data_IF_025465957035
#
_entry.id   IF_025465957035
#
_cell.length_a   1.000
_cell.length_b   1.000
_cell.length_c   1.000
_cell.angle_alpha   90.00
_cell.angle_beta   90.00
_cell.angle_gamma   90.00
#
_symmetry.space_group_name_H-M   'P 1'
#
loop_
_entity.id
_entity.type
_entity.pdbx_description
1 polymer ?
#
# COMPACT_ATOMS: atom_id res chain seq x y z
N UNK A 1 -9.54 -56.92 21.44
CA UNK A 1 -9.04 -55.77 22.38
C UNK A 1 -9.59 -54.61 21.23
N UNK A 2 -9.89 -53.95 21.25
CA UNK A 2 -10.17 -52.95 20.74
C UNK A 2 -9.21 -51.74 20.60
N UNK A 3 -8.41 -51.38 19.20
CA UNK A 3 -8.14 -50.55 18.94
C UNK A 3 -8.13 -49.53 19.15
N UNK A 4 -8.27 -48.36 19.70
CA UNK A 4 -8.84 -46.91 19.55
C UNK A 4 -7.89 -46.20 18.51
N UNK A 5 -7.95 -45.82 17.23
CA UNK A 5 -7.23 -45.03 16.45
C UNK A 5 -7.58 -43.21 16.92
N UNK A 6 -6.67 -43.20 17.61
CA UNK A 6 -6.40 -41.35 17.99
C UNK A 6 -6.43 -40.23 16.38
N UNK A 7 -7.55 -40.14 15.86
CA UNK A 7 -7.24 -39.34 14.68
C UNK A 7 -6.65 -38.14 14.90
N UNK A 8 -5.35 -37.49 15.11
CA UNK A 8 -4.55 -36.36 15.58
C UNK A 8 -4.94 -35.20 14.40
N UNK A 9 -6.14 -34.58 15.16
CA UNK A 9 -6.49 -33.05 14.01
C UNK A 9 -5.22 -32.19 13.99
N UNK A 10 -4.21 -32.38 13.37
CA UNK A 10 -3.00 -31.06 13.50
C UNK A 10 -3.51 -29.64 11.99
N UNK A 11 -4.31 -28.97 13.19
CA UNK A 11 -5.36 -28.08 12.38
C UNK A 11 -4.24 -27.52 11.69
N UNK A 12 -3.50 -27.18 10.70
CA UNK A 12 -2.71 -26.21 9.48
C UNK A 12 -3.40 -25.11 9.52
N UNK A 13 -3.13 -24.02 10.65
CA UNK A 13 -3.44 -23.14 11.00
C UNK A 13 -2.73 -21.59 10.27
N UNK A 14 -1.72 -21.91 9.59
CA UNK A 14 -0.99 -21.14 8.88
C UNK A 14 -1.54 -20.00 7.85
N UNK A 15 -2.21 -20.24 6.96
CA UNK A 15 -2.49 -19.57 5.86
C UNK A 15 -3.46 -18.40 6.15
N UNK A 16 -3.78 -17.85 7.34
CA UNK A 16 -4.56 -16.89 7.06
C UNK A 16 -3.99 -15.25 7.60
N UNK A 17 -2.92 -15.11 7.70
CA UNK A 17 -2.09 -13.93 7.89
C UNK A 17 -1.81 -12.96 6.27
N UNK A 18 -1.20 -13.43 5.37
CA UNK A 18 -1.42 -12.88 3.91
C UNK A 18 -2.43 -12.61 3.57
N UNK A 19 -4.00 -12.98 4.12
CA UNK A 19 -5.20 -12.85 3.59
C UNK A 19 -5.43 -11.62 3.81
N UNK A 20 -5.58 -11.23 5.19
CA UNK A 20 -5.95 -10.04 5.88
C UNK A 20 -5.63 -8.63 4.76
N UNK A 21 -4.07 -8.54 4.90
CA UNK A 21 -3.63 -7.75 3.92
C UNK A 21 -3.94 -7.77 2.35
N UNK A 22 -4.15 -8.68 1.53
CA UNK A 22 -4.71 -9.26 0.60
C UNK A 22 -6.09 -8.89 0.50
N UNK A 23 -7.16 -9.05 1.08
CA UNK A 23 -8.08 -8.62 1.23
C UNK A 23 -8.62 -6.66 1.22
N UNK A 24 -7.96 -6.01 1.78
CA UNK A 24 -7.37 -4.90 1.67
C UNK A 24 -6.72 -4.26 0.32
N UNK A 25 -5.41 -4.94 -0.07
CA UNK A 25 -4.62 -4.64 -1.27
C UNK A 25 -6.00 -4.67 -2.60
N UNK A 26 -6.20 -5.93 -2.57
CA UNK A 26 -6.63 -6.23 -4.28
C UNK A 26 -7.82 -5.54 -4.52
N UNK A 27 -8.67 -3.96 -3.64
CA UNK A 27 -9.46 -3.47 -4.24
C UNK A 27 -8.46 -2.27 -5.12
N UNK A 28 -7.71 -1.99 -4.52
CA UNK A 28 -6.30 -1.13 -5.10
C UNK A 28 -6.01 -0.82 -6.29
N UNK A 29 -5.62 -2.48 -6.60
CA UNK A 29 -4.81 -2.96 -7.90
C UNK A 29 -5.57 -2.44 -8.60
N UNK A 30 -5.33 -2.27 -10.32
CA UNK A 30 -6.03 -2.40 -11.43
C UNK A 30 -5.58 -3.70 -12.08
N UNK A 31 -4.42 -4.35 -12.05
CA UNK A 31 -3.83 -5.31 -12.48
C UNK A 31 -3.54 -5.75 -10.67
N UNK A 32 -3.94 -7.30 -10.34
CA UNK A 32 -3.12 -8.32 -9.09
C UNK A 32 -2.19 -8.16 -9.27
N UNK A 33 -1.35 -7.88 -8.47
CA UNK A 33 0.29 -8.11 -8.86
C UNK A 33 0.60 -9.46 -8.22
N UNK A 34 -0.35 -10.11 -7.02
CA UNK A 34 -0.32 -10.99 -6.08
C UNK A 34 -1.08 -12.47 -7.24
N UNK A 35 -2.02 -12.38 -8.69
CA UNK A 35 -2.34 -13.44 -9.32
C UNK A 35 -1.30 -13.86 -10.64
N UNK A 36 -0.33 -12.98 -11.36
CA UNK A 36 0.55 -13.20 -12.23
C UNK A 36 1.93 -12.63 -11.98
N UNK A 37 2.85 -13.27 -12.76
CA UNK A 37 4.40 -13.36 -12.41
C UNK A 37 4.09 -11.51 -12.51
N UNK A 38 5.01 -11.58 -11.76
CA UNK A 38 5.46 -9.84 -11.15
C UNK A 38 6.20 -8.92 -12.54
N UNK A 39 6.78 -9.30 -13.64
CA UNK A 39 7.25 -9.30 -14.37
C UNK A 39 6.01 -8.81 -15.43
N UNK A 40 4.89 -10.04 -15.80
CA UNK A 40 3.75 -9.38 -16.45
C UNK A 40 2.65 -8.47 -15.77
N UNK A 41 2.74 -8.07 -14.48
CA UNK A 41 2.29 -6.80 -13.88
C UNK A 41 3.20 -5.80 -13.99
N UNK A 42 4.01 -5.54 -13.71
CA UNK A 42 5.27 -4.33 -14.29
C UNK A 42 4.80 -4.07 -15.84
N UNK A 43 4.76 -5.77 -16.92
CA UNK A 43 4.34 -4.92 -18.18
C UNK A 43 2.97 -4.55 -18.76
N UNK A 44 2.30 -4.95 -18.06
CA UNK A 44 0.55 -4.35 -17.74
C UNK A 44 0.47 -3.43 -17.47
N UNK A 45 1.35 -3.02 -16.24
CA UNK A 45 1.05 -1.20 -15.57
C UNK A 45 1.71 -0.30 -16.80
N UNK A 46 3.06 -0.99 -16.89
CA UNK A 46 3.98 0.35 -17.99
C UNK A 46 2.60 0.24 -19.42
N UNK A 47 2.12 -0.73 -19.96
CA UNK A 47 1.47 -0.32 -21.33
C UNK A 47 -0.13 -0.38 -21.18
N UNK A 48 -0.62 0.23 -19.36
CA UNK A 48 -2.02 0.59 -19.54
C UNK A 48 -2.29 1.72 -20.20
N UNK A 49 -3.51 1.27 -21.30
CA UNK A 49 -4.46 2.52 -22.03
C UNK A 49 -4.37 3.88 -21.19
N UNK A 50 -5.34 3.64 -19.58
CA UNK A 50 -5.83 3.88 -18.89
C UNK A 50 -4.74 4.55 -18.45
N UNK A 51 -3.59 4.80 -17.90
CA UNK A 51 -2.52 5.73 -17.88
C UNK A 51 -1.73 6.58 -18.43
N UNK A 52 -1.93 7.87 -18.04
CA UNK A 52 -1.43 8.50 -19.10
C UNK A 52 -0.04 9.79 -18.32
N UNK A 53 0.97 10.93 -18.96
CA UNK A 53 1.94 11.39 -18.46
C UNK A 53 2.93 10.34 -17.51
N UNK A 54 2.72 9.60 -18.38
CA UNK A 54 3.85 8.04 -17.99
C UNK A 54 5.48 8.77 -17.82
N UNK A 55 5.68 8.59 -16.68
CA UNK A 55 7.68 8.73 -16.64
C UNK A 55 8.12 7.42 -15.89
N UNK A 56 9.29 6.92 -16.27
CA UNK A 56 9.79 5.35 -16.03
C UNK A 56 11.43 5.43 -15.60
N UNK A 57 11.68 5.03 -14.78
CA UNK A 57 13.09 5.17 -14.55
C UNK A 57 13.51 3.33 -14.23
N UNK A 58 13.99 2.76 -15.66
CA UNK A 58 14.18 1.58 -15.39
C UNK A 58 14.88 1.32 -14.29
N UNK A 59 15.46 0.03 -13.73
CA UNK A 59 16.27 -0.75 -12.19
C UNK A 59 17.77 -0.91 -13.56
N UNK A 60 18.98 -0.30 -12.64
CA UNK A 60 20.77 -0.19 -13.10
C UNK A 60 21.10 -0.48 -11.57
N UNK A 61 22.88 -0.13 -12.01
CA UNK A 61 23.51 -0.33 -11.41
C UNK A 61 23.42 0.96 -9.94
N UNK A 62 23.56 1.96 -10.52
CA UNK A 62 22.72 3.20 -9.72
C UNK A 62 21.19 3.50 -9.49
N UNK A 63 20.27 3.09 -10.06
CA UNK A 63 18.78 3.19 -9.51
C UNK A 63 17.96 2.40 -9.46
N UNK A 64 17.39 2.45 -8.80
CA UNK A 64 16.09 1.62 -8.26
C UNK A 64 15.14 1.61 -8.92
N UNK A 65 14.20 0.95 -9.52
CA UNK A 65 12.83 1.06 -10.10
C UNK A 65 11.81 1.72 -10.03
N UNK A 66 11.63 2.59 -10.59
CA UNK A 66 10.38 3.49 -10.52
C UNK A 66 9.58 3.82 -11.82
N UNK A 67 8.34 3.79 -11.25
CA UNK A 67 7.33 4.41 -12.15
C UNK A 67 6.19 5.19 -11.61
N UNK A 68 5.51 6.22 -12.52
CA UNK A 68 4.67 7.16 -12.25
C UNK A 68 3.80 7.35 -13.58
N UNK A 69 2.41 7.51 -12.78
CA UNK A 69 1.42 8.17 -14.04
C UNK A 69 0.24 8.92 -13.48
N UNK A 70 -0.80 9.08 -14.28
CA UNK A 70 -1.94 9.81 -13.85
C UNK A 70 -2.76 8.98 -14.27
N UNK A 71 -4.21 8.33 -13.77
CA UNK A 71 -5.65 7.74 -14.16
C UNK A 71 -6.16 8.54 -15.47
N UNK A 72 -6.54 8.13 -16.58
CA UNK A 72 -7.73 9.10 -16.69
C UNK A 72 -8.70 9.09 -16.38
N UNK A 73 -9.50 7.87 -15.85
CA UNK A 73 -10.94 7.62 -15.34
C UNK A 73 -11.00 6.62 -13.97
N UNK A 74 -9.60 6.32 -13.32
CA UNK A 74 -9.51 5.25 -12.42
C UNK A 74 -9.22 6.04 -10.94
N UNK A 75 -10.00 6.26 -9.96
CA UNK A 75 -9.90 6.87 -8.63
C UNK A 75 -10.72 5.34 -8.10
N UNK A 76 -9.94 5.19 -7.12
CA UNK A 76 -10.17 4.43 -5.66
C UNK A 76 -11.26 4.70 -4.42
N UNK A 77 -10.80 6.76 -4.70
CA UNK A 77 -11.58 7.42 -3.42
C UNK A 77 -13.33 6.86 -3.92
N UNK A 78 -13.70 7.30 -2.80
CA UNK A 78 -15.41 7.51 -2.91
C UNK A 78 -15.67 8.85 -3.26
N UNK A 79 -14.51 10.03 -3.14
CA UNK A 79 -15.14 11.42 -3.02
C UNK A 79 -14.43 11.31 -4.53
N UNK A 80 -14.99 12.85 -4.71
CA UNK A 80 -14.43 13.21 -6.40
C UNK A 80 -13.30 13.87 -6.30
N UNK A 81 -12.09 13.34 -7.18
CA UNK A 81 -10.48 13.99 -7.25
C UNK A 81 -10.72 14.39 -8.76
N UNK A 82 -9.89 15.28 -8.72
CA UNK A 82 -9.37 15.96 -10.08
C UNK A 82 -8.33 15.11 -10.65
N UNK A 83 -7.74 14.67 -10.03
CA UNK A 83 -7.13 13.73 -10.83
C UNK A 83 -6.64 12.08 -9.90
N UNK A 84 -6.17 10.90 -10.36
CA UNK A 84 -5.87 9.68 -9.39
C UNK A 84 -4.18 10.12 -10.08
N UNK A 85 -3.38 9.91 -9.43
CA UNK A 85 -1.94 9.22 -9.69
C UNK A 85 -1.41 8.45 -9.08
N UNK A 86 -0.41 7.71 -9.79
CA UNK A 86 -0.15 5.83 -9.18
C UNK A 86 1.58 6.31 -9.13
N UNK A 87 2.05 5.75 -8.40
CA UNK A 87 3.50 5.46 -8.30
C UNK A 87 3.37 4.32 -7.71
N UNK A 88 4.51 3.52 -8.31
CA UNK A 88 5.46 2.43 -8.01
C UNK A 88 6.94 2.82 -8.12
N UNK A 89 7.57 2.55 -6.54
CA UNK A 89 8.79 2.60 -6.53
C UNK A 89 9.25 1.27 -6.38
N UNK A 90 10.49 0.94 -6.54
CA UNK A 90 11.46 -0.16 -5.48
C UNK A 90 12.23 0.79 -4.77
N UNK A 91 11.98 0.06 -3.24
CA UNK A 91 12.84 0.52 -2.38
C UNK A 91 13.85 -0.20 -1.47
N UNK A 92 14.99 0.54 -0.71
CA UNK A 92 15.83 -0.54 -0.09
C UNK A 92 15.33 -0.24 1.33
N UNK A 93 15.32 -1.25 2.10
CA UNK A 93 15.61 -0.95 3.60
C UNK A 93 16.69 -2.26 4.22
N UNK A 94 16.56 -1.97 5.62
CA UNK A 94 17.09 -2.80 6.26
C UNK A 94 16.40 -3.19 7.55
N UNK A 95 16.77 -4.65 8.13
CA UNK A 95 16.48 -4.96 8.83
C UNK A 95 16.69 -4.82 10.03
N UNK A 96 15.82 -4.84 11.53
CA UNK A 96 15.84 -4.31 12.47
C UNK A 96 16.71 -5.47 13.58
N UNK A 97 17.71 -6.09 13.04
CA UNK A 97 17.96 -7.00 13.56
C UNK A 97 19.77 -6.91 13.95
N UNK A 98 20.77 -7.45 14.64
CA UNK A 98 22.06 -6.90 14.50
C UNK A 98 22.81 -6.92 13.11
N UNK A 99 22.17 -7.70 11.83
CA UNK A 99 22.69 -8.02 10.56
C UNK A 99 22.69 -6.24 9.97
N UNK A 100 21.50 -5.96 10.18
CA UNK A 100 20.73 -5.09 9.23
C UNK A 100 21.17 -5.10 8.15
N UNK A 101 20.79 -6.57 7.73
CA UNK A 101 20.15 -7.46 6.32
C UNK A 101 19.50 -6.26 5.24
N UNK A 102 20.31 -5.64 4.14
CA UNK A 102 19.44 -4.94 2.78
C UNK A 102 18.64 -5.91 2.64
N UNK A 103 17.06 -5.76 2.42
CA UNK A 103 15.89 -5.92 1.32
C UNK A 103 15.52 -5.12 0.79
N UNK A 104 14.92 -5.61 -0.56
CA UNK A 104 14.23 -4.61 -1.40
C UNK A 104 12.54 -5.05 -1.55
N UNK A 105 11.69 -3.73 -1.29
CA UNK A 105 10.50 -3.66 -1.30
C UNK A 105 9.70 -2.82 -2.39
N UNK A 106 8.72 -3.12 -3.04
CA UNK A 106 8.06 -2.09 -3.47
C UNK A 106 6.75 -1.69 -2.91
N UNK A 107 7.14 -0.12 -3.32
CA UNK A 107 5.78 0.84 -2.92
C UNK A 107 4.77 1.16 -4.03
N UNK A 108 3.89 1.01 -4.00
CA UNK A 108 2.56 1.36 -4.87
C UNK A 108 1.76 1.97 -3.96
N UNK A 109 1.60 3.48 -4.72
CA UNK A 109 0.60 4.41 -3.97
C UNK A 109 -0.39 4.76 -5.10
N UNK A 110 -1.20 5.23 -4.39
CA UNK A 110 -2.63 5.78 -4.96
C UNK A 110 -2.83 7.19 -4.55
N UNK A 111 -2.08 8.36 -5.26
CA UNK A 111 -2.67 9.20 -4.89
C UNK A 111 -3.50 10.43 -5.65
N UNK A 112 -5.11 10.30 -4.33
CA UNK A 112 -6.08 10.90 -5.27
C UNK A 112 -5.75 13.05 -4.85
N UNK A 113 -5.44 13.80 -5.69
CA UNK A 113 -6.00 15.30 -5.72
C UNK A 113 -7.01 15.64 -5.57
N UNK A 114 -7.35 16.61 -4.44
CA UNK A 114 -8.75 17.16 -4.39
C UNK A 114 -8.96 18.75 -4.79
N UNK A 115 -9.27 19.64 -5.53
CA UNK A 115 -9.55 21.23 -5.42
C UNK A 115 -10.52 21.55 -3.94
N UNK A 116 -9.46 22.53 -3.83
CA UNK A 116 -10.07 23.30 -2.33
C UNK A 116 -11.28 24.43 -2.79
N UNK A 117 -12.14 24.13 -4.05
CA UNK A 117 -13.36 25.18 -4.67
C UNK A 117 -14.43 24.83 -3.80
N UNK A 118 -14.96 23.63 -3.52
CA UNK A 118 -16.51 23.37 -2.65
C UNK A 118 -16.33 22.31 -1.53
N UNK A 119 -15.62 22.37 -0.35
CA UNK A 119 -15.28 21.82 0.52
C UNK A 119 -14.07 20.64 0.37
N UNK A 120 -12.98 20.76 -0.25
CA UNK A 120 -12.17 19.88 -0.57
C UNK A 120 -11.64 18.75 0.78
N UNK A 121 -11.57 19.87 2.25
CA UNK A 121 -10.87 19.44 2.97
C UNK A 121 -11.85 18.65 3.98
N UNK A 122 -12.87 18.84 4.04
CA UNK A 122 -13.81 18.37 4.83
C UNK A 122 -14.27 16.73 3.82
N UNK A 123 -14.24 16.77 2.47
CA UNK A 123 -14.42 15.82 1.53
C UNK A 123 -12.78 14.69 1.96
N UNK A 124 -11.96 15.18 2.05
CA UNK A 124 -10.55 14.03 2.39
C UNK A 124 -10.29 13.74 3.36
N UNK A 125 -11.24 14.41 4.78
CA UNK A 125 -11.36 14.23 5.99
C UNK A 125 -12.13 13.00 6.44
N UNK A 126 -13.19 13.13 5.68
CA UNK A 126 -14.63 12.30 5.73
C UNK A 126 -14.16 10.98 5.00
N UNK A 127 -13.55 11.01 3.70
CA UNK A 127 -12.22 9.53 2.91
C UNK A 127 -11.90 9.17 4.06
N UNK A 128 -10.98 9.74 4.68
CA UNK A 128 -9.90 9.31 5.44
C UNK A 128 -10.39 8.38 6.31
N UNK A 129 -11.62 9.14 6.98
CA UNK A 129 -12.17 8.38 8.41
C UNK A 129 -12.75 7.42 8.19
N UNK A 130 -13.67 7.43 7.06
CA UNK A 130 -13.75 5.68 6.37
C UNK A 130 -13.21 5.15 5.86
N UNK A 131 -12.06 5.50 5.28
CA UNK A 131 -10.72 4.49 4.89
C UNK A 131 -9.93 4.00 5.91
N UNK A 132 -9.44 4.75 6.72
CA UNK A 132 -9.51 3.99 8.26
C UNK A 132 -10.28 3.57 8.97
N UNK A 133 -11.32 3.65 9.18
CA UNK A 133 -12.31 2.21 9.35
C UNK A 133 -13.05 1.20 8.86
N UNK A 134 -12.56 1.02 7.44
CA UNK A 134 -12.17 0.31 6.57
C UNK A 134 -11.24 -0.71 6.84
N UNK A 135 -10.01 -0.31 7.00
CA UNK A 135 -8.62 -0.80 7.01
C UNK A 135 -8.76 -1.18 8.41
N UNK A 136 -9.06 -0.52 9.89
CA UNK A 136 -9.12 -1.13 11.17
C UNK A 136 -9.81 -2.00 11.80
N UNK A 137 -10.58 -2.34 10.67
CA UNK A 137 -11.99 -3.68 10.84
C UNK A 137 -10.56 -4.58 10.21
N UNK A 138 -9.46 -4.76 10.22
CA UNK A 138 -8.51 -6.08 9.58
C UNK A 138 -7.09 -6.16 9.62
N UNK A 139 -6.77 -4.78 10.08
CA UNK A 139 -5.41 -4.34 10.25
C UNK A 139 -5.04 -3.64 11.28
N UNK A 140 -3.91 -3.64 12.04
CA UNK A 140 -4.09 -3.00 13.58
C UNK A 140 -2.78 -1.31 12.98
N UNK A 141 -3.25 -0.20 13.67
CA UNK A 141 -2.88 0.68 13.38
C UNK A 141 -1.66 1.28 14.71
N UNK A 142 -0.04 1.25 13.99
CA UNK A 142 1.05 0.60 14.84
C UNK A 142 1.41 2.45 14.93
N UNK A 143 1.45 3.18 13.77
CA UNK A 143 1.68 4.49 14.02
C UNK A 143 0.86 5.48 13.67
N UNK A 144 0.90 6.83 14.28
CA UNK A 144 0.10 7.78 13.94
C UNK A 144 0.58 8.92 14.13
N UNK A 145 0.76 9.39 13.02
CA UNK A 145 1.34 10.78 12.69
C UNK A 145 0.59 11.73 12.18
N UNK A 146 0.71 13.70 13.05
CA UNK A 146 -0.06 14.36 12.65
C UNK A 146 1.14 15.31 11.65
N UNK A 147 0.74 15.77 10.44
CA UNK A 147 1.53 16.68 9.70
C UNK A 147 1.08 18.02 9.89
N UNK A 148 2.10 18.69 11.10
CA UNK A 148 1.81 20.25 11.35
C UNK A 148 2.40 21.08 10.41
N UNK A 149 1.41 22.20 9.94
CA UNK A 149 2.21 23.32 9.52
C UNK A 149 1.74 24.95 10.28
N UNK A 150 2.39 25.51 10.62
CA UNK A 150 2.56 27.15 11.13
C UNK A 150 1.71 26.19 12.90
N UNK A 151 0.15 26.61 12.93
CA UNK A 151 -0.78 26.00 14.29
C UNK A 151 -1.29 24.97 13.75
N UNK A 152 -1.75 24.91 12.79
CA UNK A 152 -2.87 23.53 12.55
C UNK A 152 -2.29 22.49 11.97
N UNK A 153 -3.22 21.49 11.82
CA UNK A 153 -3.05 20.22 11.42
C UNK A 153 -3.32 20.22 9.62
N UNK A 154 -2.43 20.39 8.97
CA UNK A 154 -2.45 20.02 7.64
C UNK A 154 -1.89 18.68 6.74
N UNK A 155 -1.96 17.71 7.75
CA UNK A 155 -2.45 15.95 7.52
C UNK A 155 -2.33 15.22 8.32
N UNK A 156 -2.85 13.54 7.81
CA UNK A 156 -2.77 12.86 8.58
C UNK A 156 -1.93 11.61 8.26
N UNK A 157 -1.25 10.66 8.78
CA UNK A 157 -0.88 9.55 8.24
C UNK A 157 -0.99 8.03 9.59
N UNK A 158 -1.53 7.23 8.77
CA UNK A 158 -1.53 5.71 9.58
C UNK A 158 -0.96 4.98 8.93
N UNK A 159 0.13 4.24 9.56
CA UNK A 159 0.81 2.68 9.62
C UNK A 159 -0.13 1.72 9.72
N UNK A 160 -0.80 1.17 9.13
CA UNK A 160 -1.34 -0.11 9.62
C UNK A 160 -0.51 -1.27 9.26
N UNK A 161 -0.67 -2.59 9.81
CA UNK A 161 0.18 -3.69 10.19
C UNK A 161 -1.14 -4.50 10.40
N UNK A 162 -0.40 -5.99 10.27
CA UNK A 162 -1.00 -7.02 11.12
C UNK A 162 -0.41 -8.24 11.43
N UNK A 163 0.08 -7.95 13.02
CA UNK A 163 0.88 -8.04 13.96
C UNK A 163 2.46 -7.91 13.75
N UNK A 164 3.81 -7.85 14.40
CA UNK A 164 4.97 -7.76 13.83
C UNK A 164 5.50 -7.96 12.75
N UNK A 165 5.40 -6.79 11.88
CA UNK A 165 5.45 -7.35 10.35
C UNK A 165 6.75 -6.53 10.00
N UNK A 166 7.74 -7.60 9.30
CA UNK A 166 9.25 -6.69 8.81
C UNK A 166 9.03 -5.96 8.22
N UNK A 167 7.87 -5.07 7.71
CA UNK A 167 7.87 -3.60 7.43
C UNK A 167 6.25 -3.26 7.21
N UNK A 168 5.72 -2.03 7.61
CA UNK A 168 4.44 -1.31 7.44
C UNK A 168 3.55 -2.15 6.18
N UNK A 169 2.65 -2.82 5.75
CA UNK A 169 1.86 -3.38 4.63
C UNK A 169 1.25 -2.00 4.09
N UNK A 170 0.22 -1.31 4.76
CA UNK A 170 -0.32 -0.43 4.06
C UNK A 170 -0.18 0.73 5.08
N UNK A 171 0.01 2.15 4.14
CA UNK A 171 0.15 3.85 4.90
C UNK A 171 -1.61 4.00 3.92
N UNK A 172 -2.13 4.74 4.82
CA UNK A 172 -2.92 5.78 4.76
C UNK A 172 -2.78 7.31 5.01
N UNK A 173 -3.11 7.93 4.18
CA UNK A 173 -2.63 9.74 4.85
C UNK A 173 -3.78 10.95 4.16
N UNK A 174 -3.50 11.76 4.43
CA UNK A 174 -3.91 12.95 3.71
C UNK A 174 -3.31 13.98 4.08
N UNK A 175 -2.89 14.88 3.40
CA UNK A 175 -2.70 16.41 3.74
C UNK A 175 -2.81 17.04 2.73
N UNK A 176 -2.69 18.84 3.04
CA UNK A 176 -2.95 20.21 2.64
C UNK A 176 -1.20 20.12 1.69
N UNK A 177 -1.56 20.26 0.70
CA UNK A 177 -0.37 21.01 -0.14
C UNK A 177 0.36 21.83 -0.10
N UNK A 178 1.85 21.89 0.08
CA UNK A 178 2.51 22.84 0.14
C UNK A 178 2.19 24.34 -1.34
N UNK A 179 2.19 25.44 -0.76
CA UNK A 179 2.05 26.42 -1.58
C UNK A 179 0.65 26.04 -2.68
N UNK A 180 -0.19 25.42 -2.56
CA UNK A 180 -1.45 25.02 -3.33
C UNK A 180 -2.19 25.13 -2.40
N UNK A 181 -3.81 25.30 -2.72
CA UNK A 181 -5.04 25.48 -1.51
C UNK A 181 -5.11 24.00 -1.10
N UNK A 182 -5.01 22.94 -2.64
CA UNK A 182 -5.36 21.88 -2.44
C UNK A 182 -4.83 20.34 -1.43
N UNK A 183 -5.58 19.47 -1.64
CA UNK A 183 -5.80 18.70 -0.62
C UNK A 183 -5.20 17.26 -1.46
N UNK A 184 -5.26 16.28 -0.60
CA UNK A 184 -4.16 15.33 -1.12
C UNK A 184 -5.09 13.82 -0.30
N UNK A 185 -5.42 12.81 -0.50
CA UNK A 185 -5.73 12.01 -0.24
C UNK A 185 -5.04 10.17 -0.80
N UNK A 186 -3.99 9.83 0.43
CA UNK A 186 -2.97 8.63 -0.27
C UNK A 186 -3.75 7.38 0.42
N UNK A 187 -3.14 6.48 -0.88
CA UNK A 187 -3.27 4.86 -0.13
C UNK A 187 -2.08 4.37 -0.63
N UNK A 188 -0.79 3.31 0.04
CA UNK A 188 0.22 2.97 0.04
C UNK A 188 0.15 1.72 0.13
N UNK A 189 0.53 0.58 -0.47
CA UNK A 189 0.69 -0.78 -0.61
C UNK A 189 1.87 -0.95 -0.44
N UNK A 190 2.72 -1.93 0.41
CA UNK A 190 3.82 -2.68 0.17
C UNK A 190 4.21 -3.96 0.10
N UNK A 191 5.04 -4.39 -0.67
CA UNK A 191 4.99 -5.86 -1.25
C UNK A 191 5.72 -6.35 -1.60
N UNK A 192 6.92 -7.23 -1.76
CA UNK A 192 8.13 -8.26 -1.84
C UNK A 192 8.21 -8.29 -3.40
N UNK A 193 8.69 -8.38 -4.15
CA UNK A 193 9.11 -9.36 -5.43
C UNK A 193 10.29 -10.57 -4.73
N UNK A 194 9.65 -11.63 -5.30
CA UNK A 194 10.76 -12.76 -5.10
C UNK A 194 10.74 -13.55 -5.88
N UNK A 195 12.01 -14.17 -6.69
CA UNK A 195 11.35 -15.02 -7.75
C UNK A 195 10.47 -14.71 -8.91
N UNK A 196 10.30 -13.31 -9.16
CA UNK A 196 9.15 -13.06 -10.27
C UNK A 196 7.63 -12.92 -9.56
N UNK A 197 7.20 -13.19 -7.99
CA UNK A 197 6.33 -13.16 -7.99
C UNK A 197 6.08 -12.21 -7.08
N UNK A 198 5.05 -11.47 -6.25
CA UNK A 198 5.10 -10.54 -5.93
C UNK A 198 4.51 -11.11 -4.23
N UNK A 199 4.59 -10.72 -3.26
CA UNK A 199 4.65 -11.49 -1.65
C UNK A 199 3.86 -9.90 -0.72
N UNK A 200 2.99 -9.85 -0.17
CA UNK A 200 2.68 -9.46 0.82
C UNK A 200 3.54 -9.84 1.91
N UNK A 201 4.02 -8.60 2.91
CA UNK A 201 4.74 -8.85 4.45
C UNK A 201 4.57 -10.23 5.01
N UNK A 202 4.87 -10.70 5.33
CA UNK A 202 4.82 -12.11 6.32
C UNK A 202 5.82 -11.45 7.66
N UNK A 203 4.59 -12.02 9.14
CA UNK A 203 5.32 -11.70 10.63
C UNK A 203 6.27 -11.91 10.43
N UNK A 204 7.47 -11.17 11.14
CA UNK A 204 8.98 -11.44 11.15
C UNK A 204 9.30 -12.61 12.05
N UNK A 205 8.45 -13.09 12.70
CA UNK A 205 8.63 -14.43 13.40
C UNK A 205 7.77 -15.03 12.93
N UNK A 206 7.26 -15.62 11.38
CA UNK A 206 6.90 -16.79 10.69
C UNK A 206 7.82 -17.76 10.68
N UNK A 207 7.69 -19.13 11.01
CA UNK A 207 8.57 -20.21 10.97
C UNK A 207 9.57 -20.46 9.26
#
# INVERSE_FOLDING_TARGET
MKTAFLISFLLISTVSNSQSVYSISKDYFRTDPFKISFSNFISQLINDPGIIEKKITKRSDSALFYFEGVYKSYSPFFIPVNYCKIILAEKEDRTDDSTQTPFFYYEYQLLGYVSNKDEGLKDVKLEFEKLNKKFSRILTPEEKRELKRNTGVAGNIINYSYKKMAFLPVTLAWASLQESTDYLIAITLRFLNINNSAYLPIPADSP
#
